data_IF_328345219588
#
_entry.id   IF_328345219588
#
_cell.length_a   1.000
_cell.length_b   1.000
_cell.length_c   1.000
_cell.angle_alpha   90.00
_cell.angle_beta   90.00
_cell.angle_gamma   90.00
#
_symmetry.space_group_name_H-M   'P 1'
#
loop_
_entity.id
_entity.type
_entity.pdbx_description
1 polymer ?
#
# COMPACT_ATOMS: atom_id res chain seq x y z
N UNK A 1 30.72 -5.50 9.24
CA UNK A 1 30.78 -6.96 10.10
C UNK A 1 29.83 -7.50 9.10
N UNK A 2 30.25 -9.03 9.01
CA UNK A 2 29.78 -10.02 8.17
C UNK A 2 28.86 -10.93 9.05
N UNK A 3 26.99 -10.61 9.01
CA UNK A 3 26.38 -11.66 9.93
C UNK A 3 26.00 -12.60 9.31
N UNK A 4 26.68 -13.37 9.89
CA UNK A 4 26.21 -15.29 9.24
C UNK A 4 25.06 -15.37 10.66
N UNK A 5 24.30 -15.42 9.24
CA UNK A 5 23.01 -16.36 10.19
C UNK A 5 23.29 -17.83 10.42
N UNK A 6 23.75 -18.91 11.08
CA UNK A 6 23.85 -19.79 11.75
C UNK A 6 21.87 -20.54 11.54
N UNK A 7 22.03 -20.92 10.64
CA UNK A 7 20.96 -21.65 10.01
C UNK A 7 21.15 -22.99 10.59
N UNK A 8 20.87 -23.56 11.67
CA UNK A 8 20.95 -25.20 12.32
C UNK A 8 19.37 -25.85 11.78
N UNK A 9 19.32 -26.24 10.80
CA UNK A 9 18.75 -27.37 10.08
C UNK A 9 19.64 -28.05 8.77
N UNK A 10 18.94 -29.83 9.28
CA UNK A 10 19.80 -30.76 8.58
C UNK A 10 19.85 -30.56 7.12
N UNK A 11 20.88 -30.74 6.99
CA UNK A 11 21.69 -31.30 5.70
C UNK A 11 21.02 -31.23 4.04
N UNK A 12 20.18 -30.68 3.73
CA UNK A 12 19.72 -29.94 2.71
C UNK A 12 20.51 -28.87 1.98
N UNK A 13 21.49 -29.10 0.99
CA UNK A 13 22.37 -28.24 -0.04
C UNK A 13 21.24 -26.81 -0.26
N UNK A 14 21.33 -25.81 -0.25
CA UNK A 14 20.38 -24.96 -0.57
C UNK A 14 20.69 -24.73 -1.75
N UNK A 15 19.35 -24.83 -2.80
CA UNK A 15 19.02 -24.86 -4.29
C UNK A 15 19.73 -23.54 -4.34
N UNK A 16 20.04 -23.59 -5.94
CA UNK A 16 20.48 -22.38 -6.74
C UNK A 16 19.51 -21.06 -6.40
N UNK A 17 18.27 -20.97 -6.42
CA UNK A 17 17.33 -20.28 -6.50
C UNK A 17 17.06 -19.35 -4.99
N UNK A 18 17.60 -20.44 -3.79
CA UNK A 18 17.43 -19.85 -2.35
C UNK A 18 19.18 -19.74 -2.32
N UNK A 19 20.08 -19.52 -2.97
CA UNK A 19 21.30 -18.04 -3.04
C UNK A 19 20.54 -16.82 -3.74
N UNK A 20 20.05 -16.81 -4.71
CA UNK A 20 19.80 -16.30 -5.07
C UNK A 20 18.31 -15.13 -4.80
N UNK A 21 17.67 -15.78 -3.92
CA UNK A 21 16.62 -15.31 -3.30
C UNK A 21 17.16 -14.49 -1.69
N UNK A 22 18.37 -15.11 -1.71
CA UNK A 22 19.30 -14.53 -0.33
C UNK A 22 20.11 -13.43 -0.58
N UNK A 23 20.69 -13.54 -1.76
CA UNK A 23 21.12 -12.49 -2.46
C UNK A 23 20.29 -10.95 -2.64
N UNK A 24 19.02 -11.35 -3.27
CA UNK A 24 18.46 -10.34 -3.45
C UNK A 24 18.19 -9.18 -1.84
N UNK A 25 17.87 -10.34 -1.12
CA UNK A 25 17.30 -10.14 0.46
C UNK A 25 18.60 -9.39 1.16
N UNK A 26 19.69 -9.54 0.81
CA UNK A 26 20.97 -8.87 1.48
C UNK A 26 20.95 -7.83 0.52
N UNK A 27 20.64 -7.56 -0.79
CA UNK A 27 20.77 -6.34 -1.39
C UNK A 27 19.77 -5.30 -1.10
N UNK A 28 18.39 -5.93 -0.66
CA UNK A 28 17.37 -4.87 -0.28
C UNK A 28 17.83 -4.36 0.93
N UNK A 29 17.74 -5.30 2.13
CA UNK A 29 18.31 -5.02 3.60
C UNK A 29 19.77 -3.78 3.53
N UNK A 30 20.46 -3.92 2.17
CA UNK A 30 21.49 -2.44 2.18
C UNK A 30 21.41 -1.82 2.07
N UNK A 31 20.11 -1.21 1.06
CA UNK A 31 19.40 -0.24 0.55
C UNK A 31 18.38 0.60 1.31
N UNK A 32 17.54 -0.60 2.27
CA UNK A 32 16.65 -0.26 3.27
C UNK A 32 17.92 0.62 4.20
N UNK A 33 18.65 -0.41 5.16
CA UNK A 33 19.33 0.64 5.86
C UNK A 33 19.77 1.77 5.14
N UNK A 34 20.47 2.00 4.51
CA UNK A 34 20.71 3.52 3.55
C UNK A 34 19.29 4.27 3.39
N UNK A 35 18.44 4.00 3.52
CA UNK A 35 17.02 4.67 3.78
C UNK A 35 17.05 5.41 5.00
N UNK A 36 17.78 4.65 6.18
CA UNK A 36 17.50 5.58 7.72
C UNK A 36 18.40 6.83 7.39
N UNK A 37 18.00 7.76 7.73
CA UNK A 37 19.34 9.01 7.63
C UNK A 37 19.17 9.24 9.21
N UNK A 38 19.12 8.90 10.05
CA UNK A 38 19.10 9.36 11.36
C UNK A 38 18.33 8.13 12.27
N UNK A 39 19.31 7.95 13.48
CA UNK A 39 19.05 6.52 14.33
C UNK A 39 19.05 4.82 13.74
N UNK A 40 19.78 5.15 12.52
CA UNK A 40 19.92 4.38 11.06
C UNK A 40 19.81 2.57 11.79
N UNK A 41 21.07 2.48 12.92
CA UNK A 41 21.23 1.27 13.78
C UNK A 41 19.63 0.47 14.50
N UNK A 42 19.23 1.70 15.06
CA UNK A 42 18.25 1.35 15.96
C UNK A 42 17.45 1.51 15.48
N UNK A 43 16.84 1.60 14.29
CA UNK A 43 15.67 1.93 12.96
C UNK A 43 15.52 0.25 12.39
N UNK A 44 16.79 -0.07 12.21
CA UNK A 44 17.63 -1.36 11.38
C UNK A 44 16.89 -2.43 12.37
N UNK A 45 17.90 -2.42 13.23
CA UNK A 45 17.19 -3.30 14.85
C UNK A 45 16.12 -3.68 14.73
N UNK A 46 15.13 -2.36 14.88
CA UNK A 46 13.64 -2.62 15.31
C UNK A 46 13.09 -3.60 14.16
N UNK A 47 13.83 -3.20 12.77
CA UNK A 47 13.02 -4.01 11.51
C UNK A 47 13.00 -4.99 11.57
N UNK A 48 14.29 -5.88 11.96
CA UNK A 48 14.44 -7.05 12.27
C UNK A 48 13.83 -7.48 13.05
N UNK A 49 13.61 -6.77 14.38
CA UNK A 49 13.01 -7.47 15.69
C UNK A 49 11.80 -7.45 15.62
N UNK A 50 11.01 -6.74 14.39
CA UNK A 50 9.79 -7.02 13.89
C UNK A 50 9.40 -8.22 13.14
N UNK A 51 10.27 -8.32 12.06
CA UNK A 51 10.38 -9.60 10.77
C UNK A 51 10.62 -10.67 11.48
N UNK A 52 11.65 -10.87 12.68
CA UNK A 52 11.76 -11.95 13.48
C UNK A 52 10.97 -12.60 14.40
N UNK A 53 10.01 -11.41 14.64
CA UNK A 53 8.73 -11.60 15.97
C UNK A 53 7.84 -12.79 15.48
N UNK A 54 7.99 -13.80 16.27
CA UNK A 54 6.82 -15.17 16.51
C UNK A 54 5.47 -14.14 16.94
N UNK A 55 4.85 -13.87 15.78
CA UNK A 55 3.22 -13.58 15.77
C UNK A 55 3.07 -11.63 16.32
N UNK A 56 1.59 -11.32 16.27
CA UNK A 56 1.87 -9.99 16.34
C UNK A 56 2.20 -8.87 17.34
N UNK A 57 2.96 -8.19 16.59
CA UNK A 57 3.52 -7.34 17.73
C UNK A 57 2.61 -5.92 18.54
N UNK A 58 2.76 -6.64 19.55
CA UNK A 58 1.80 -5.71 20.52
C UNK A 58 2.36 -4.15 21.05
N UNK A 59 3.89 -4.41 21.21
CA UNK A 59 4.38 -3.23 21.95
C UNK A 59 5.93 -3.36 21.68
N UNK A 60 6.95 -1.95 21.73
CA UNK A 60 8.47 -1.93 21.17
C UNK A 60 8.30 -2.67 22.89
N UNK A 61 8.60 -2.69 23.99
CA UNK A 61 8.71 -3.17 24.94
C UNK A 61 8.94 -4.66 25.06
N UNK A 62 7.86 -5.39 24.00
CA UNK A 62 7.83 -6.63 23.46
C UNK A 62 8.86 -6.90 22.61
N UNK A 63 9.28 -5.86 21.52
CA UNK A 63 10.28 -5.78 20.64
C UNK A 63 11.63 -5.96 21.28
N UNK A 64 11.57 -5.30 22.36
CA UNK A 64 13.16 -5.11 23.11
C UNK A 64 13.90 -6.36 23.93
N UNK A 65 13.16 -7.21 24.10
CA UNK A 65 13.19 -8.48 24.10
C UNK A 65 13.53 -9.38 22.92
N UNK A 66 13.52 -9.14 21.92
CA UNK A 66 13.88 -9.91 20.90
C UNK A 66 15.19 -9.58 20.61
N UNK A 67 15.89 -11.32 20.19
CA UNK A 67 17.58 -11.22 19.49
C UNK A 67 17.98 -10.56 18.71
N UNK A 68 17.25 -9.55 17.79
CA UNK A 68 17.56 -8.99 16.49
C UNK A 68 17.52 -7.31 17.53
N UNK A 69 17.53 -7.08 18.58
CA UNK A 69 17.33 -5.68 19.42
C UNK A 69 18.75 -5.86 20.19
N UNK A 70 19.61 -5.49 19.53
CA UNK A 70 21.19 -5.22 20.79
C UNK A 70 21.13 -4.29 21.39
N UNK A 71 20.17 -3.34 21.65
CA UNK A 71 20.65 -2.40 21.91
C UNK A 71 19.54 -2.22 23.72
N UNK A 72 19.98 -0.88 24.37
CA UNK A 72 18.79 -1.16 25.46
C UNK A 72 17.60 -0.50 25.29
N UNK A 73 16.97 -0.94 25.37
CA UNK A 73 15.12 -0.48 26.24
C UNK A 73 14.74 1.02 25.41
N UNK A 74 15.29 1.88 26.17
CA UNK A 74 15.03 3.19 25.95
C UNK A 74 15.65 3.45 24.07
N UNK A 75 16.44 2.73 23.18
CA UNK A 75 16.99 3.15 21.94
C UNK A 75 16.02 2.61 20.99
N UNK A 76 14.64 1.69 20.94
CA UNK A 76 13.51 1.72 20.30
C UNK A 76 12.82 3.02 20.43
N UNK A 77 12.28 3.37 21.73
CA UNK A 77 11.76 4.59 21.57
C UNK A 77 12.59 5.58 21.07
N UNK A 78 13.43 5.95 20.95
CA UNK A 78 14.61 7.18 20.12
C UNK A 78 14.69 6.78 18.89
N UNK A 79 14.84 5.60 18.30
CA UNK A 79 14.61 5.27 17.34
C UNK A 79 13.32 5.86 16.50
N UNK A 80 11.86 5.05 17.04
CA UNK A 80 10.85 5.74 16.70
C UNK A 80 10.45 7.43 16.85
N UNK A 81 11.19 7.89 17.84
CA UNK A 81 10.62 9.27 18.10
C UNK A 81 11.62 10.50 17.66
N UNK A 82 13.11 9.91 16.79
CA UNK A 82 13.64 10.80 16.29
C UNK A 82 14.81 10.09 15.20
N UNK A 83 14.07 8.57 14.84
CA UNK A 83 14.65 8.39 13.65
C UNK A 83 13.95 9.38 12.30
N UNK A 84 14.82 8.75 11.11
CA UNK A 84 14.37 10.01 9.80
C UNK A 84 14.64 8.58 8.79
N UNK A 85 13.63 8.88 7.94
CA UNK A 85 13.84 7.63 6.88
C UNK A 85 13.89 8.46 5.45
N UNK A 86 14.22 8.67 4.58
CA UNK A 86 14.37 9.17 3.12
C UNK A 86 13.32 8.02 2.36
N UNK A 87 11.91 8.67 2.49
CA UNK A 87 11.07 8.01 2.02
C UNK A 87 10.74 7.35 -0.01
N UNK A 88 11.54 8.65 0.07
CA UNK A 88 11.47 8.77 -1.52
C UNK A 88 12.72 7.45 -1.92
N UNK A 89 13.59 7.78 -1.21
CA UNK A 89 14.97 6.34 -1.52
C UNK A 89 13.99 4.98 -1.26
N UNK A 90 13.45 5.03 -0.33
CA UNK A 90 12.55 3.57 0.28
C UNK A 90 11.46 3.50 -1.21
N UNK A 91 10.56 4.35 -1.20
CA UNK A 91 9.45 4.00 -2.95
C UNK A 91 10.34 3.59 -4.09
N UNK A 92 11.66 4.64 -4.27
CA UNK A 92 12.45 3.82 -5.45
C UNK A 92 12.75 2.31 -4.91
N UNK A 93 13.58 1.79 -3.98
CA UNK A 93 13.88 0.71 -3.57
C UNK A 93 12.97 -0.46 -3.77
N UNK A 94 11.69 0.04 -3.11
CA UNK A 94 10.42 -0.93 -3.55
C UNK A 94 10.13 -1.18 -4.62
N UNK A 95 10.20 -0.25 -5.41
CA UNK A 95 9.70 -0.27 -7.53
C UNK A 95 10.71 -0.85 -7.88
N UNK A 96 11.88 -0.85 -6.90
CA UNK A 96 13.22 -1.61 -8.22
C UNK A 96 13.19 -2.91 -7.87
N UNK A 97 12.64 -4.08 -6.81
CA UNK A 97 11.86 -4.90 -6.78
C UNK A 97 11.29 -5.90 -7.65
N UNK A 98 11.41 -7.27 -7.90
CA UNK A 98 10.93 -7.72 -8.74
C UNK A 98 9.42 -8.24 -8.45
N UNK A 99 8.23 -7.93 -9.33
CA UNK A 99 6.98 -8.25 -8.95
C UNK A 99 6.14 -8.89 -9.27
N UNK A 100 5.50 -9.46 -9.04
CA UNK A 100 4.66 -10.52 -9.53
C UNK A 100 3.72 -9.71 -10.67
N UNK A 101 3.73 -11.05 -11.66
CA UNK A 101 2.76 -10.46 -12.84
C UNK A 101 1.78 -11.96 -13.18
N UNK A 102 0.67 -11.70 -13.12
CA UNK A 102 -0.52 -12.26 -14.26
C UNK A 102 0.13 -13.01 -15.46
N UNK A 103 -0.49 -14.08 -16.08
CA UNK A 103 -0.01 -14.98 -17.21
C UNK A 103 0.08 -14.49 -18.35
N UNK A 104 -0.67 -13.30 -18.52
CA UNK A 104 -0.65 -12.12 -19.68
C UNK A 104 0.37 -11.24 -19.98
N UNK A 105 1.43 -11.56 -18.57
CA UNK A 105 2.50 -10.06 -18.05
C UNK A 105 2.29 -8.71 -18.10
N UNK A 106 0.74 -8.90 -17.21
CA UNK A 106 -0.08 -7.55 -16.65
C UNK A 106 0.35 -7.45 -15.46
N UNK A 107 0.96 -6.37 -14.95
CA UNK A 107 1.35 -5.84 -13.67
C UNK A 107 -0.25 -5.70 -12.44
N UNK A 108 -0.35 -6.07 -11.94
CA UNK A 108 -1.97 -6.06 -10.74
C UNK A 108 -1.40 -5.35 -9.65
N UNK A 109 -2.09 -4.27 -9.57
CA UNK A 109 -1.72 -3.57 -8.08
C UNK A 109 -3.21 -3.42 -7.52
N UNK A 110 -3.54 -3.32 -6.07
CA UNK A 110 -4.79 -2.59 -5.13
C UNK A 110 -4.25 -1.63 -4.41
N UNK A 111 -5.67 -0.63 -4.49
CA UNK A 111 -5.51 0.17 -3.07
C UNK A 111 -6.72 -0.10 -2.71
N UNK A 112 -5.78 0.18 -0.75
CA UNK A 112 -7.21 0.34 -0.02
C UNK A 112 -6.59 1.19 1.06
N UNK A 113 -7.50 1.43 2.04
CA UNK A 113 -7.49 2.24 3.21
C UNK A 113 -6.82 1.27 4.17
N UNK A 114 -6.25 1.38 5.33
CA UNK A 114 -5.19 1.03 5.79
C UNK A 114 -5.61 1.84 6.91
N UNK A 115 -6.87 1.78 8.27
CA UNK A 115 -6.99 2.17 9.00
C UNK A 115 -5.81 2.20 10.18
N UNK A 116 -5.62 3.15 11.14
CA UNK A 116 -4.19 2.65 12.44
C UNK A 116 -5.08 3.12 13.44
N UNK A 117 -6.20 2.98 14.05
CA UNK A 117 -6.53 3.42 14.97
C UNK A 117 -5.89 3.84 16.56
N UNK A 118 -6.09 4.64 17.13
CA UNK A 118 -5.17 5.18 18.41
C UNK A 118 -6.57 6.16 19.24
N UNK A 119 -7.65 5.38 20.13
CA UNK A 119 -8.82 5.96 20.87
C UNK A 119 -7.89 6.45 21.43
N UNK A 120 -6.84 6.64 21.97
CA UNK A 120 -6.18 6.84 23.45
C UNK A 120 -5.27 8.50 23.14
N UNK A 121 -5.64 8.88 21.78
CA UNK A 121 -4.51 9.61 21.56
C UNK A 121 -5.60 11.13 21.21
N UNK A 122 -6.00 11.20 22.28
CA UNK A 122 -7.02 12.67 22.11
C UNK A 122 -5.99 13.59 21.69
N UNK A 123 -4.75 14.22 21.83
CA UNK A 123 -4.29 15.55 21.50
C UNK A 123 -3.55 15.35 20.51
N UNK A 124 -3.82 14.37 19.17
CA UNK A 124 -2.78 13.89 18.42
C UNK A 124 -3.29 15.09 16.95
N UNK A 125 -2.69 16.16 16.49
CA UNK A 125 -2.77 16.42 15.73
C UNK A 125 -3.28 15.73 14.30
N UNK A 126 -4.05 16.00 13.51
CA UNK A 126 -4.44 15.52 12.41
C UNK A 126 -4.89 14.33 12.01
N UNK A 127 -5.99 13.94 12.76
CA UNK A 127 -6.30 12.63 13.43
C UNK A 127 -7.81 12.75 12.62
N UNK A 128 -8.01 11.79 12.26
CA UNK A 128 -9.24 11.38 11.25
C UNK A 128 -10.45 10.40 12.30
N UNK A 129 -11.53 9.91 12.10
CA UNK A 129 -12.24 8.84 12.37
C UNK A 129 -12.33 7.95 11.45
N UNK A 130 -11.52 6.75 12.09
CA UNK A 130 -11.29 5.59 11.11
C UNK A 130 -12.67 4.69 10.77
N UNK A 131 -12.95 4.40 10.36
CA UNK A 131 -14.02 3.29 10.20
C UNK A 131 -14.07 2.06 10.56
N UNK A 132 -13.68 1.51 11.63
CA UNK A 132 -13.60 -0.08 11.54
C UNK A 132 -15.00 -1.03 11.33
N UNK A 133 -15.04 -1.92 10.60
CA UNK A 133 -16.09 -2.76 10.50
C UNK A 133 -15.71 -3.98 11.62
N UNK A 134 -17.08 -4.20 12.31
CA UNK A 134 -17.37 -5.53 13.45
C UNK A 134 -17.92 -6.03 12.54
N UNK A 135 -17.67 -8.02 13.26
CA UNK A 135 -18.06 -8.86 12.14
C UNK A 135 -19.76 -9.05 12.65
N UNK A 136 -20.40 -7.88 12.61
CA UNK A 136 -21.80 -8.22 13.26
C UNK A 136 -22.28 -6.99 12.24
N UNK A 137 -23.82 -7.11 11.45
CA UNK A 137 -24.51 -6.32 10.82
C UNK A 137 -24.79 -4.69 12.00
N UNK A 138 -24.70 -3.78 11.73
CA UNK A 138 -24.12 -2.62 12.45
C UNK A 138 -23.67 -2.07 13.33
N UNK A 139 -22.50 -3.04 13.12
CA UNK A 139 -21.40 -3.08 14.70
C UNK A 139 -19.87 -2.10 13.89
N UNK A 140 -20.33 -1.45 12.81
CA UNK A 140 -19.13 -0.69 12.56
C UNK A 140 -19.19 0.86 13.33
N UNK A 141 -17.79 0.94 13.78
CA UNK A 141 -17.40 1.59 14.94
C UNK A 141 -16.58 2.63 14.17
N UNK A 142 -16.63 5.08 14.40
CA UNK A 142 -15.77 5.47 14.31
C UNK A 142 -15.05 5.50 15.65
N UNK A 143 -13.50 5.26 14.96
CA UNK A 143 -12.29 5.27 16.19
C UNK A 143 -11.18 6.10 15.24
N UNK A 144 -11.07 7.34 16.22
CA UNK A 144 -10.10 7.83 16.44
C UNK A 144 -8.59 7.32 15.85
N UNK A 145 -8.18 8.09 14.57
CA UNK A 145 -6.63 7.33 14.31
C UNK A 145 -6.21 8.14 12.86
N UNK A 146 -5.50 7.02 12.22
CA UNK A 146 -5.09 7.53 10.57
C UNK A 146 -5.37 6.79 9.98
N UNK A 147 -5.98 7.11 9.30
CA UNK A 147 -6.08 6.23 8.26
C UNK A 147 -4.99 6.58 6.64
N UNK A 148 -3.96 5.33 6.18
CA UNK A 148 -3.24 5.05 5.17
C UNK A 148 -3.71 4.76 4.04
N UNK A 149 -3.52 5.27 3.09
CA UNK A 149 -3.94 4.85 1.68
C UNK A 149 -2.55 4.01 1.24
N UNK A 150 -2.94 2.83 0.73
CA UNK A 150 -1.63 1.58 0.73
C UNK A 150 -1.66 1.29 -0.60
N UNK A 151 -0.81 1.26 -1.79
CA UNK A 151 -0.63 0.18 -3.25
C UNK A 151 0.43 -0.44 -2.86
N UNK A 152 0.20 -1.71 -3.10
CA UNK A 152 0.70 -3.03 -3.58
C UNK A 152 0.42 -3.90 -4.30
N UNK A 153 1.46 -4.76 -5.04
CA UNK A 153 1.50 -5.33 -6.33
C UNK A 153 0.74 -6.55 -5.97
N UNK A 154 0.13 -7.30 -6.30
CA UNK A 154 -0.96 -8.36 -5.91
C UNK A 154 0.02 -10.07 -6.92
N UNK A 155 0.03 -10.82 -6.20
CA UNK A 155 0.10 -12.19 -6.93
C UNK A 155 -0.78 -12.85 -7.63
N UNK A 156 -1.20 -12.58 -8.74
CA UNK A 156 -2.36 -13.37 -9.32
C UNK A 156 -2.26 -14.70 -9.19
N UNK A 157 -1.20 -15.57 -8.22
CA UNK A 157 -1.61 -16.79 -7.96
C UNK A 157 -2.79 -17.28 -7.31
N UNK A 158 -2.36 -18.49 -6.36
CA UNK A 158 -3.09 -19.19 -5.24
C UNK A 158 -2.78 -18.86 -4.02
N UNK A 159 -1.67 -17.62 -3.44
CA UNK A 159 -1.29 -16.87 -1.96
C UNK A 159 -2.15 -15.71 -2.02
N UNK A 160 -2.27 -14.81 -1.16
CA UNK A 160 -2.28 -13.73 -0.35
C UNK A 160 -1.20 -12.85 -0.47
N UNK A 161 -0.34 -13.48 -0.82
CA UNK A 161 1.20 -12.48 -0.97
C UNK A 161 1.18 -10.73 -1.90
N UNK A 162 1.30 -10.43 -1.56
CA UNK A 162 1.21 -8.98 -1.86
C UNK A 162 2.61 -8.16 -1.35
N UNK A 163 3.18 -7.39 -2.47
CA UNK A 163 4.20 -6.44 -2.44
C UNK A 163 4.20 -5.01 -1.94
N UNK A 164 4.03 -4.17 -0.90
CA UNK A 164 3.63 -2.83 -0.49
C UNK A 164 4.51 -2.08 -1.54
N UNK A 165 4.12 -1.12 -2.10
CA UNK A 165 4.89 0.07 -3.34
C UNK A 165 4.49 1.41 -2.07
N UNK A 166 3.50 1.51 -2.30
CA UNK A 166 3.72 3.32 -1.65
C UNK A 166 2.74 3.24 -0.08
N UNK A 167 2.36 4.18 1.11
CA UNK A 167 1.79 3.98 1.70
C UNK A 167 1.39 5.63 1.87
N UNK A 168 0.56 6.35 2.07
CA UNK A 168 0.45 8.12 2.44
C UNK A 168 -0.28 8.08 3.31
N UNK A 169 -0.51 8.90 4.08
CA UNK A 169 -1.12 9.25 5.18
C UNK A 169 -2.35 10.04 4.64
N UNK A 170 -3.68 10.01 5.07
CA UNK A 170 -5.03 10.93 4.53
C UNK A 170 -4.91 12.08 6.03
N UNK A 171 -4.67 12.77 5.64
CA UNK A 171 -5.95 14.29 6.79
C UNK A 171 -7.16 14.86 6.30
N UNK A 172 -7.33 15.36 7.25
CA UNK A 172 -8.88 15.55 7.29
C UNK A 172 -9.38 16.70 6.35
N UNK A 173 -8.31 17.73 5.69
CA UNK A 173 -8.78 18.56 5.06
C UNK A 173 -8.02 18.00 3.49
N UNK A 174 -7.69 16.49 3.28
CA UNK A 174 -7.49 15.60 2.15
C UNK A 174 -8.54 15.61 1.13
N UNK A 175 -8.38 15.63 0.11
CA UNK A 175 -9.37 14.87 -1.24
C UNK A 175 -9.38 13.59 -0.96
N UNK A 176 -9.32 12.36 -0.59
CA UNK A 176 -9.08 11.30 -0.96
C UNK A 176 -9.05 10.82 -2.30
N UNK A 177 -9.88 11.49 -3.08
CA UNK A 177 -9.90 10.96 -4.42
C UNK A 177 -8.25 11.56 -5.59
N UNK A 178 -8.04 12.79 -4.95
CA UNK A 178 -6.77 13.71 -5.47
C UNK A 178 -5.70 12.72 -4.74
N UNK A 179 -5.54 12.71 -3.58
CA UNK A 179 -4.59 12.14 -2.83
C UNK A 179 -4.52 10.91 -3.56
N UNK A 180 -5.27 9.96 -3.75
CA UNK A 180 -4.92 8.37 -4.35
C UNK A 180 -4.56 8.37 -5.55
N UNK A 181 -5.41 9.55 -6.85
CA UNK A 181 -4.81 9.70 -7.86
C UNK A 181 -3.02 9.91 -8.20
N UNK A 182 -3.07 11.14 -7.21
CA UNK A 182 -1.32 11.79 -6.88
C UNK A 182 -0.89 10.19 -6.73
N UNK A 183 -1.35 9.33 -6.15
CA UNK A 183 -0.37 8.39 -5.22
C UNK A 183 -0.28 7.44 -5.97
N UNK A 184 -1.32 6.40 -7.13
CA UNK A 184 -1.47 6.07 -8.29
C UNK A 184 -0.43 6.12 -9.27
N UNK A 185 -0.34 8.03 -9.72
CA UNK A 185 0.64 8.61 -10.49
C UNK A 185 1.76 8.08 -10.52
N UNK A 186 2.34 8.51 -9.22
CA UNK A 186 3.70 8.59 -8.76
C UNK A 186 4.20 6.87 -8.62
N UNK A 187 3.69 5.64 -8.62
CA UNK A 187 3.35 4.85 -8.41
C UNK A 187 3.79 4.01 -9.70
N UNK A 188 2.98 4.29 -10.59
CA UNK A 188 3.60 4.08 -12.03
C UNK A 188 4.60 4.87 -12.74
N UNK A 189 4.76 6.00 -12.55
CA UNK A 189 6.10 6.79 -12.72
C UNK A 189 7.29 5.92 -12.39
N UNK A 190 7.32 5.27 -10.99
CA UNK A 190 8.33 4.62 -10.38
C UNK A 190 8.35 3.52 -10.99
N UNK A 191 7.43 2.64 -11.24
CA UNK A 191 7.26 1.76 -12.03
C UNK A 191 7.76 1.49 -13.30
N UNK A 192 7.48 2.67 -14.94
CA UNK A 192 7.95 2.67 -15.59
C UNK A 192 9.57 2.72 -15.30
N UNK A 193 9.97 4.14 -14.00
CA UNK A 193 11.33 4.31 -14.45
C UNK A 193 12.13 3.05 -13.99
N UNK A 194 11.70 2.25 -13.55
CA UNK A 194 12.30 0.61 -12.68
C UNK A 194 12.32 -0.20 -14.14
N UNK A 195 11.30 0.31 -15.46
CA UNK A 195 11.75 -1.05 -16.04
C UNK A 195 10.75 -1.88 -15.97
N UNK A 196 9.09 -1.93 -15.76
CA UNK A 196 8.72 -2.92 -14.59
C UNK A 196 7.16 -2.50 -15.93
N UNK A 197 7.12 -1.35 -16.64
CA UNK A 197 6.08 -1.02 -17.58
C UNK A 197 7.07 -0.55 -18.97
N UNK A 198 6.73 -0.81 -19.87
CA UNK A 198 7.11 -0.15 -21.49
C UNK A 198 6.33 0.08 -22.34
N UNK A 199 6.36 0.54 -23.14
CA UNK A 199 5.42 1.34 -24.33
C UNK A 199 5.25 -0.33 -25.01
N UNK A 200 3.75 0.00 -25.05
CA UNK A 200 3.67 -1.94 -26.31
C UNK A 200 3.52 -2.96 -24.84
N UNK A 201 3.85 -2.88 -23.88
CA UNK A 201 2.94 -3.91 -22.47
C UNK A 201 2.06 -3.61 -21.79
N UNK A 202 1.17 -4.36 -21.60
CA UNK A 202 -0.47 -4.49 -21.42
C UNK A 202 -0.53 -3.23 -20.39
N UNK A 203 -1.67 -3.22 -20.52
CA UNK A 203 -1.57 -1.65 -19.22
C UNK A 203 -1.82 -2.32 -18.17
N UNK A 204 -1.16 -1.50 -16.53
CA UNK A 204 -1.36 -1.82 -15.17
C UNK A 204 -2.71 -2.05 -14.46
N UNK A 205 -3.14 -3.00 -14.45
CA UNK A 205 -4.80 -3.01 -13.53
C UNK A 205 -4.74 -2.76 -12.49
N UNK A 206 -5.27 -1.77 -12.04
CA UNK A 206 -5.56 -1.06 -10.68
C UNK A 206 -6.92 -1.47 -10.22
N UNK A 207 -7.04 -1.79 -9.14
CA UNK A 207 -8.15 -2.55 -8.44
C UNK A 207 -8.47 -1.64 -7.15
N UNK A 208 -9.81 -0.85 -6.86
CA UNK A 208 -9.96 -0.11 -6.12
C UNK A 208 -11.48 -1.08 -5.49
N UNK A 209 -11.54 -1.36 -4.35
CA UNK A 209 -12.77 -1.45 -3.31
C UNK A 209 -14.12 -0.28 -3.42
N UNK A 210 -14.94 -0.94 -2.97
CA UNK A 210 -16.53 -0.10 -3.37
C UNK A 210 -16.70 1.14 -2.45
N UNK A 211 -15.53 1.42 -1.47
CA UNK A 211 -15.05 2.67 -1.33
C UNK A 211 -15.10 4.23 -2.43
N UNK A 212 -14.57 3.76 -2.98
CA UNK A 212 -13.62 4.53 -4.21
C UNK A 212 -14.14 4.98 -5.15
N UNK A 213 -14.14 6.17 -5.63
CA UNK A 213 -15.09 7.02 -6.57
C UNK A 213 -14.60 6.30 -7.89
N UNK A 214 -14.53 5.63 -8.21
CA UNK A 214 -14.08 4.72 -9.19
C UNK A 214 -13.79 5.49 -11.14
N UNK A 215 -15.39 6.38 -10.77
CA UNK A 215 -14.98 7.22 -12.36
C UNK A 215 -14.30 8.00 -12.25
N UNK A 216 -14.25 8.84 -11.23
CA UNK A 216 -13.21 9.93 -11.24
C UNK A 216 -12.19 9.86 -10.87
N UNK A 217 -11.76 8.30 -10.45
CA UNK A 217 -10.04 7.79 -10.55
C UNK A 217 -9.93 7.84 -12.44
N UNK A 218 -10.71 7.30 -12.76
CA UNK A 218 -10.61 6.56 -14.03
C UNK A 218 -10.19 7.66 -15.30
N UNK A 219 -11.28 8.84 -15.03
CA UNK A 219 -11.08 10.11 -15.60
C UNK A 219 -9.71 11.07 -14.70
N UNK A 220 -9.33 10.95 -13.68
CA UNK A 220 -7.65 11.68 -13.85
C UNK A 220 -6.58 10.78 -13.94
N UNK A 221 -6.38 9.59 -14.18
CA UNK A 221 -5.64 8.28 -14.56
C UNK A 221 -5.23 7.95 -15.81
N UNK A 222 -6.44 8.91 -16.86
CA UNK A 222 -6.36 8.43 -18.22
C UNK A 222 -5.62 8.57 -19.02
N UNK A 223 -4.52 9.56 -18.87
CA UNK A 223 -3.46 9.88 -19.29
C UNK A 223 -2.05 8.90 -18.80
N UNK A 224 -2.05 7.86 -18.26
CA UNK A 224 -1.57 6.81 -17.91
C UNK A 224 -1.64 5.30 -18.48
N UNK A 225 -1.23 4.67 -18.25
CA UNK A 225 -1.11 3.25 -19.17
C UNK A 225 -1.88 2.43 -17.64
N UNK A 226 -2.99 2.56 -17.90
CA UNK A 226 -3.58 1.98 -16.43
C UNK A 226 -5.14 1.52 -17.08
N UNK A 227 -5.65 0.57 -16.55
CA UNK A 227 -6.85 0.41 -16.33
C UNK A 227 -7.37 0.36 -15.07
N UNK A 228 -8.68 0.88 -14.93
CA UNK A 228 -9.20 0.96 -13.35
C UNK A 228 -10.47 0.04 -13.21
N UNK A 229 -10.48 -0.66 -12.16
CA UNK A 229 -11.24 -1.98 -12.17
C UNK A 229 -11.57 -1.49 -10.66
N UNK A 230 -12.77 -1.20 -10.39
CA UNK A 230 -13.71 -0.91 -9.18
C UNK A 230 -14.93 -1.79 -9.03
N UNK A 231 -15.05 -1.81 -7.89
CA UNK A 231 -16.36 -2.42 -7.63
C UNK A 231 -17.29 -1.55 -7.10
N UNK A 232 -18.49 -1.77 -7.67
CA UNK A 232 -19.77 -0.66 -7.91
C UNK A 232 -20.23 -1.23 -6.37
N UNK A 233 -21.28 -0.59 -5.21
CA UNK A 233 -21.82 -0.99 -4.62
C UNK A 233 -23.40 -1.15 -4.88
N UNK A 234 -24.23 -1.99 -4.53
CA UNK A 234 -25.41 -2.70 -5.54
C UNK A 234 -26.32 -1.56 -5.33
N UNK A 235 -26.32 -0.60 -4.51
CA UNK A 235 -27.27 0.33 -4.71
C UNK A 235 -27.24 1.71 -5.46
N UNK A 236 -25.76 1.50 -6.44
CA UNK A 236 -25.55 2.30 -6.93
C UNK A 236 -26.53 2.56 -8.25
N UNK A 237 -27.23 3.42 -8.72
CA UNK A 237 -27.92 3.71 -9.95
C UNK A 237 -27.10 4.51 -11.32
N UNK A 238 -27.27 3.07 -11.96
CA UNK A 238 -26.21 3.78 -13.27
C UNK A 238 -27.84 4.37 -14.37
N UNK A 239 -27.36 5.67 -14.90
CA UNK A 239 -28.54 6.39 -16.03
C UNK A 239 -27.67 5.97 -16.86
N UNK A 240 -28.31 5.80 -18.60
CA UNK A 240 -28.85 5.85 -19.98
C UNK A 240 -28.74 7.13 -19.97
N UNK A 241 -27.47 7.16 -21.16
CA UNK A 241 -27.65 8.36 -21.80
C UNK A 241 -29.24 9.03 -22.15
N UNK A 242 -29.08 10.73 -21.70
CA UNK A 242 -31.00 11.08 -22.18
C UNK A 242 -30.90 11.02 -23.52
N UNK A 243 -32.26 10.55 -24.09
CA UNK A 243 -32.61 10.29 -25.74
C UNK A 243 -32.29 11.70 -26.06
N UNK A 244 -32.31 11.69 -27.55
CA UNK A 244 -32.23 13.05 -28.42
C UNK A 244 -33.18 13.80 -28.05
N UNK A 245 -32.90 15.11 -27.85
CA UNK A 245 -34.06 16.08 -27.71
C UNK A 245 -34.97 16.52 -29.06
N UNK A 246 -35.98 15.89 -29.53
CA UNK A 246 -36.91 16.54 -30.65
C UNK A 246 -37.02 17.84 -30.72
N UNK A 247 -36.33 18.94 -32.04
CA UNK A 247 -36.56 19.47 -32.50
C UNK A 247 -37.79 20.50 -31.64
N UNK A 248 -37.23 22.20 -31.53
CA UNK A 248 -38.61 22.56 -31.00
C UNK A 248 -39.33 22.31 -29.80
N UNK A 249 -39.20 21.78 -29.43
CA UNK A 249 -39.28 21.19 -27.65
C UNK A 249 -38.40 22.51 -26.89
N UNK A 250 -39.61 23.15 -26.27
CA UNK A 250 -38.96 24.36 -25.13
C UNK A 250 -39.03 23.21 -23.59
N UNK A 251 -38.26 23.84 -22.93
CA UNK A 251 -37.93 23.02 -20.99
C UNK A 251 -37.04 21.82 -20.98
N UNK A 252 -37.60 21.50 -19.79
CA UNK A 252 -36.66 21.09 -18.73
C UNK A 252 -36.23 19.73 -19.74
N UNK A 253 -35.04 19.34 -19.92
CA UNK A 253 -34.71 17.74 -20.37
C UNK A 253 -35.26 16.99 -19.37
N UNK A 254 -35.75 15.55 -20.44
CA UNK A 254 -36.56 14.95 -19.89
C UNK A 254 -35.15 14.09 -18.91
N UNK A 255 -35.55 13.60 -17.17
CA UNK A 255 -34.13 12.55 -17.06
C UNK A 255 -34.15 11.15 -17.70
N UNK A 256 -33.06 11.14 -17.89
CA UNK A 256 -32.54 9.90 -18.05
C UNK A 256 -32.62 8.38 -17.34
N UNK A 257 -33.85 7.76 -17.70
CA UNK A 257 -34.32 6.85 -16.87
C UNK A 257 -32.80 5.93 -16.53
N UNK A 258 -33.06 5.02 -15.15
CA UNK A 258 -32.40 4.01 -14.79
C UNK A 258 -32.12 3.10 -15.76
N UNK A 259 -30.86 2.65 -16.05
CA UNK A 259 -30.38 1.35 -16.15
C UNK A 259 -30.84 0.37 -15.79
N UNK A 260 -31.77 -1.20 -16.38
CA UNK A 260 -32.12 -2.17 -15.52
C UNK A 260 -30.74 -3.33 -15.48
#
# INVERSE_FOLDING_TARGET
MAFSIAWAGAGVEPRPEDARARERLAGFRRELYRCFTRRADALFELADAVLCADGPVKTLAGLSLAPEHRRGHGALYDAVNHGRIEVARLRRSLAGLPLPRAADGRLMLAVDVSSWPRPGAATSPQRLFCHVYGRGKGQAQMIPGWPYSVIAALEPGRTSWTAVLDAVRLGPDDDETEITASQVRDVITRLITAGHWREGDPAVLVVFDAGYDVTRLAFLLADLPVEVLGRLRSDRVMKLPAPPRPPGTNGRPRRSPPAR
#
